data_IF_975402899202
#
_entry.id   IF_975402899202
#
_cell.length_a   1.000
_cell.length_b   1.000
_cell.length_c   1.000
_cell.angle_alpha   90.00
_cell.angle_beta   90.00
_cell.angle_gamma   90.00
#
_symmetry.space_group_name_H-M   'P 1'
#
loop_
_entity.id
_entity.type
_entity.pdbx_description
1 polymer ?
#
# COMPACT_ATOMS: atom_id res chain seq x y z
N UNK A 1 -69.45 -16.47 2.09
CA UNK A 1 -68.37 -16.25 3.25
C UNK A 1 -67.30 -17.43 2.54
N UNK A 2 -65.86 -17.48 2.39
CA UNK A 2 -65.08 -18.15 1.74
C UNK A 2 -64.77 -19.99 2.07
N UNK A 3 -65.27 -20.90 2.23
CA UNK A 3 -65.34 -21.60 2.59
C UNK A 3 -63.42 -22.63 2.51
N UNK A 4 -62.79 -21.82 1.74
CA UNK A 4 -61.48 -22.30 1.29
C UNK A 4 -60.33 -21.73 2.13
N UNK A 5 -60.82 -20.50 2.73
CA UNK A 5 -59.46 -19.87 3.98
C UNK A 5 -59.44 -20.86 5.36
N UNK A 6 -60.73 -21.64 5.68
CA UNK A 6 -60.81 -22.24 7.17
C UNK A 6 -60.40 -23.88 6.73
N UNK A 7 -59.43 -24.45 5.14
CA UNK A 7 -59.00 -25.74 5.31
C UNK A 7 -57.53 -25.58 5.60
N UNK A 8 -57.31 -27.25 6.08
CA UNK A 8 -56.11 -26.74 6.57
C UNK A 8 -54.85 -26.71 5.46
N UNK A 9 -53.75 -26.81 5.26
CA UNK A 9 -52.87 -25.86 4.23
C UNK A 9 -52.71 -27.34 3.59
N UNK A 10 -52.67 -28.51 3.70
CA UNK A 10 -52.74 -29.64 2.85
C UNK A 10 -53.71 -29.63 1.50
N UNK A 11 -55.02 -29.53 2.17
CA UNK A 11 -56.48 -29.73 1.70
C UNK A 11 -56.60 -28.59 0.73
N UNK A 12 -56.03 -27.63 1.28
CA UNK A 12 -56.40 -26.32 0.75
C UNK A 12 -55.30 -26.11 -0.39
N UNK A 13 -54.43 -26.64 -0.15
CA UNK A 13 -53.69 -26.25 -1.51
C UNK A 13 -53.92 -27.63 -2.17
N UNK A 14 -54.61 -28.83 -2.05
CA UNK A 14 -55.16 -29.78 -3.22
C UNK A 14 -56.17 -29.12 -3.73
N UNK A 15 -56.95 -28.73 -3.00
CA UNK A 15 -58.34 -28.51 -3.99
C UNK A 15 -57.71 -26.77 -5.18
N UNK A 16 -57.37 -25.81 -4.56
CA UNK A 16 -56.42 -24.72 -5.41
C UNK A 16 -56.06 -25.68 -6.58
N UNK A 17 -55.41 -26.48 -6.48
CA UNK A 17 -54.68 -27.35 -7.83
C UNK A 17 -55.72 -27.96 -8.38
N UNK A 18 -57.04 -28.43 -8.29
CA UNK A 18 -57.87 -29.41 -8.46
C UNK A 18 -58.83 -28.21 -9.25
N UNK A 19 -59.23 -27.19 -9.07
CA UNK A 19 -60.00 -26.41 -9.38
C UNK A 19 -59.49 -25.08 -10.64
N UNK A 20 -57.65 -25.09 -10.61
CA UNK A 20 -57.06 -24.56 -11.55
C UNK A 20 -57.38 -25.19 -12.52
N UNK A 21 -57.01 -24.25 -13.66
CA UNK A 21 -57.40 -24.94 -15.31
C UNK A 21 -55.48 -25.28 -16.03
N UNK A 22 -55.76 -25.85 -17.01
CA UNK A 22 -54.28 -26.50 -17.62
C UNK A 22 -53.29 -25.29 -17.88
N UNK A 23 -53.74 -24.19 -18.39
CA UNK A 23 -53.03 -22.88 -18.26
C UNK A 23 -52.11 -22.59 -17.21
N UNK A 24 -53.20 -22.15 -16.41
CA UNK A 24 -52.74 -22.12 -14.85
C UNK A 24 -51.47 -22.46 -14.36
N UNK A 25 -51.90 -24.42 -14.35
CA UNK A 25 -50.66 -25.44 -13.96
C UNK A 25 -49.24 -25.26 -14.64
N UNK A 26 -49.79 -24.73 -15.63
CA UNK A 26 -48.21 -24.87 -17.19
C UNK A 26 -47.84 -23.33 -16.46
N UNK A 27 -48.54 -22.74 -16.02
CA UNK A 27 -47.98 -21.07 -15.96
C UNK A 27 -47.16 -21.10 -14.35
N UNK A 28 -48.28 -21.46 -13.59
CA UNK A 28 -47.51 -21.74 -11.94
C UNK A 28 -46.07 -22.59 -12.46
N UNK A 29 -46.23 -24.00 -12.95
CA UNK A 29 -45.03 -24.98 -13.35
C UNK A 29 -43.68 -24.02 -13.73
N UNK A 30 -44.51 -23.21 -15.07
CA UNK A 30 -42.95 -22.68 -15.72
C UNK A 30 -41.91 -21.83 -14.84
N UNK A 31 -43.18 -21.00 -14.10
CA UNK A 31 -42.58 -20.01 -12.81
C UNK A 31 -41.75 -20.58 -11.92
N UNK A 32 -41.94 -21.50 -11.45
CA UNK A 32 -41.58 -22.48 -10.59
C UNK A 32 -40.10 -22.95 -10.95
N UNK A 33 -40.14 -23.66 -12.29
CA UNK A 33 -38.93 -23.89 -12.82
C UNK A 33 -37.76 -22.62 -12.57
N UNK A 34 -38.04 -21.52 -13.71
CA UNK A 34 -37.75 -20.24 -13.64
C UNK A 34 -36.81 -19.79 -12.57
N UNK A 35 -37.78 -20.04 -11.32
CA UNK A 35 -37.15 -19.94 -9.94
C UNK A 35 -36.43 -20.65 -9.48
N UNK A 36 -36.51 -21.72 -9.44
CA UNK A 36 -35.04 -22.68 -9.30
C UNK A 36 -34.00 -22.70 -9.76
N UNK A 37 -34.36 -22.61 -11.32
CA UNK A 37 -33.15 -22.09 -12.19
C UNK A 37 -32.22 -20.74 -11.76
N UNK A 38 -32.91 -19.80 -11.27
CA UNK A 38 -32.64 -18.41 -10.96
C UNK A 38 -31.75 -18.50 -9.35
N UNK A 39 -32.12 -19.66 -8.28
CA UNK A 39 -31.20 -20.06 -6.86
C UNK A 39 -30.32 -20.42 -7.42
N UNK A 40 -30.57 -21.75 -8.17
CA UNK A 40 -29.30 -22.88 -8.88
C UNK A 40 -28.81 -21.76 -9.37
N UNK A 41 -28.79 -20.74 -10.24
CA UNK A 41 -27.43 -19.69 -10.48
C UNK A 41 -26.52 -18.89 -9.80
N UNK A 42 -27.77 -18.29 -8.79
CA UNK A 42 -26.99 -17.38 -8.01
C UNK A 42 -26.16 -18.61 -6.77
N UNK A 43 -26.82 -19.65 -6.26
CA UNK A 43 -25.79 -20.31 -5.68
C UNK A 43 -24.54 -21.01 -6.48
N UNK A 44 -24.45 -21.15 -7.50
CA UNK A 44 -23.49 -21.63 -8.34
C UNK A 44 -22.76 -20.43 -8.72
N UNK A 45 -22.96 -19.03 -9.22
CA UNK A 45 -22.08 -18.23 -9.34
C UNK A 45 -21.46 -17.66 -7.23
N UNK A 46 -22.22 -17.61 -6.83
CA UNK A 46 -21.83 -17.63 -5.09
C UNK A 46 -21.03 -18.78 -4.60
N UNK A 47 -20.84 -19.57 -5.17
CA UNK A 47 -20.08 -20.91 -4.33
C UNK A 47 -18.84 -20.65 -5.45
N UNK A 48 -19.14 -20.19 -7.13
CA UNK A 48 -18.18 -20.62 -7.45
C UNK A 48 -17.25 -18.82 -7.81
N UNK A 49 -18.03 -17.76 -7.22
CA UNK A 49 -17.13 -16.54 -6.81
C UNK A 49 -16.08 -16.44 -5.28
N UNK A 50 -16.97 -17.83 -4.73
CA UNK A 50 -16.35 -17.86 -3.18
C UNK A 50 -14.72 -18.90 -3.60
N UNK A 51 -14.85 -20.09 -4.35
CA UNK A 51 -14.07 -21.18 -5.53
C UNK A 51 -12.67 -19.96 -6.23
N UNK A 52 -13.35 -18.48 -6.75
CA UNK A 52 -12.56 -17.93 -7.21
C UNK A 52 -11.63 -16.78 -6.58
N UNK A 53 -12.09 -16.43 -5.77
CA UNK A 53 -11.21 -16.04 -4.89
C UNK A 53 -9.88 -16.77 -4.83
N UNK A 54 -9.22 -15.69 -5.94
CA UNK A 54 -7.78 -16.53 -5.68
C UNK A 54 -6.78 -15.80 -4.54
N UNK A 55 -6.53 -17.27 -4.27
CA UNK A 55 -5.96 -17.05 -2.29
C UNK A 55 -4.80 -15.77 -3.11
N UNK A 56 -4.47 -14.93 -2.85
CA UNK A 56 -3.53 -13.51 -2.31
C UNK A 56 -2.29 -13.73 -2.23
N UNK A 57 -1.94 -14.96 -2.70
CA UNK A 57 -0.57 -15.54 -2.64
C UNK A 57 0.46 -14.68 -3.23
N UNK A 58 1.10 -13.82 -2.76
CA UNK A 58 2.30 -13.08 -2.71
C UNK A 58 3.37 -14.26 -2.90
N UNK A 59 4.47 -14.11 -4.03
CA UNK A 59 5.87 -14.69 -4.07
C UNK A 59 6.68 -14.65 -3.14
N UNK A 60 6.18 -13.56 -1.70
CA UNK A 60 7.25 -13.59 -0.35
C UNK A 60 6.26 -12.98 0.41
N UNK A 61 6.61 -13.48 1.92
CA UNK A 61 5.47 -13.34 2.62
C UNK A 61 5.34 -11.55 3.11
N UNK A 62 6.64 -10.87 3.26
CA UNK A 62 7.02 -9.35 3.51
C UNK A 62 7.62 -8.58 2.42
N UNK A 63 9.00 -9.07 1.86
CA UNK A 63 9.42 -8.33 1.38
C UNK A 63 9.51 -8.70 -0.42
N UNK A 64 9.03 -7.54 -1.12
CA UNK A 64 8.58 -8.01 -2.41
C UNK A 64 9.87 -7.51 -3.57
N UNK A 65 10.86 -8.25 -4.34
CA UNK A 65 11.81 -7.94 -4.64
C UNK A 65 10.93 -6.86 -6.44
N UNK A 66 12.08 -6.21 -6.97
CA UNK A 66 11.41 -5.60 -8.23
C UNK A 66 10.91 -6.95 -9.40
N UNK A 67 11.35 -8.00 -9.49
CA UNK A 67 11.38 -9.06 -10.24
C UNK A 67 9.62 -9.74 -10.08
N UNK A 68 9.80 -9.54 -8.43
CA UNK A 68 7.73 -10.22 -7.86
C UNK A 68 7.12 -9.66 -8.49
N UNK A 69 7.39 -8.16 -8.38
CA UNK A 69 5.83 -7.18 -8.88
C UNK A 69 6.14 -6.61 -10.23
N UNK A 70 6.79 -7.04 -11.01
CA UNK A 70 7.21 -7.45 -12.62
C UNK A 70 7.28 -6.22 -12.77
N UNK A 71 8.37 -5.15 -12.45
CA UNK A 71 8.65 -3.86 -12.84
C UNK A 71 9.06 -3.88 -13.84
N UNK A 72 9.28 -2.52 -14.57
CA UNK A 72 9.91 -2.35 -15.93
C UNK A 72 11.75 -2.58 -15.72
N UNK A 73 11.95 -2.80 -16.11
CA UNK A 73 13.87 -2.70 -16.04
C UNK A 73 13.80 -0.98 -16.73
N UNK A 74 14.82 -0.92 -15.66
CA UNK A 74 15.63 0.63 -15.65
C UNK A 74 17.44 0.43 -15.77
N UNK A 75 18.01 1.28 -16.45
CA UNK A 75 19.17 1.42 -16.21
C UNK A 75 19.47 2.79 -15.20
N UNK A 76 20.40 2.28 -14.14
CA UNK A 76 20.60 3.24 -13.23
C UNK A 76 21.96 3.87 -13.74
N UNK A 77 22.54 5.10 -13.52
CA UNK A 77 23.40 6.29 -13.62
C UNK A 77 24.09 6.89 -12.71
N UNK A 78 22.99 6.91 -11.42
CA UNK A 78 23.15 8.00 -10.33
C UNK A 78 23.37 7.02 -8.93
N UNK A 79 24.17 6.52 -8.22
CA UNK A 79 24.56 6.24 -7.21
C UNK A 79 24.80 6.78 -5.85
N UNK A 80 24.67 6.43 -4.55
CA UNK A 80 24.74 7.02 -3.34
C UNK A 80 25.75 6.06 -2.65
N UNK A 81 26.69 5.56 -3.44
CA UNK A 81 28.17 5.42 -3.29
C UNK A 81 28.96 6.44 -2.17
N UNK A 82 28.86 7.47 -2.52
CA UNK A 82 29.94 9.11 -2.36
C UNK A 82 29.36 9.01 -0.71
N UNK A 83 28.61 8.97 0.00
CA UNK A 83 27.36 9.21 0.61
C UNK A 83 27.09 7.97 1.62
N UNK A 84 27.26 6.77 1.39
CA UNK A 84 27.16 5.15 2.14
C UNK A 84 28.18 5.47 3.27
N UNK A 85 27.51 5.16 4.19
CA UNK A 85 26.54 4.66 5.17
C UNK A 85 25.35 6.08 5.02
N UNK A 86 24.59 5.73 4.41
CA UNK A 86 23.50 7.23 4.75
C UNK A 86 22.93 7.22 6.19
N UNK A 87 22.83 8.59 6.27
CA UNK A 87 22.52 9.06 7.61
C UNK A 87 20.59 9.41 8.02
N UNK A 88 20.20 9.16 6.17
CA UNK A 88 18.79 10.09 6.41
C UNK A 88 17.59 9.04 5.83
N UNK A 89 16.89 9.01 6.28
CA UNK A 89 15.35 7.98 5.60
C UNK A 89 14.58 8.95 5.51
N UNK A 90 14.05 9.40 4.41
CA UNK A 90 12.70 10.50 4.22
C UNK A 90 11.68 9.44 3.88
N UNK A 91 10.28 9.89 4.76
CA UNK A 91 9.28 9.07 4.43
C UNK A 91 8.56 10.20 3.38
N UNK A 92 7.47 9.39 2.54
CA UNK A 92 6.54 10.00 1.78
C UNK A 92 5.53 9.10 1.62
N UNK A 93 4.00 9.69 1.03
CA UNK A 93 2.85 9.03 0.59
C UNK A 93 2.76 9.24 -1.38
N UNK A 94 2.32 8.35 -1.49
CA UNK A 94 2.35 8.43 -2.94
C UNK A 94 0.99 9.10 -3.65
N UNK A 95 0.55 9.33 -2.39
CA UNK A 95 -1.14 9.88 -2.98
C UNK A 95 -1.92 9.31 -4.21
N UNK A 96 -1.73 8.08 -3.85
CA UNK A 96 -2.31 6.95 -4.83
C UNK A 96 -3.32 6.41 -4.31
N UNK A 97 -4.36 5.40 -4.92
CA UNK A 97 -5.27 4.87 -4.31
C UNK A 97 -4.36 3.47 -3.60
N UNK A 98 -5.57 3.43 -2.14
CA UNK A 98 -4.97 2.22 -1.13
C UNK A 98 -5.06 1.07 -1.85
N UNK A 99 -4.04 0.15 -1.67
CA UNK A 99 -4.00 -1.55 -2.34
C UNK A 99 -3.78 -2.28 -0.98
N UNK A 100 -4.58 -3.15 -1.17
CA UNK A 100 -4.84 -4.17 0.14
C UNK A 100 -4.33 -5.78 -0.24
N UNK A 101 -4.06 -5.97 -1.16
CA UNK A 101 -4.05 -7.54 -1.98
C UNK A 101 -2.78 -6.82 -2.69
N UNK A 102 -1.54 -8.48 -2.76
CA UNK A 102 -0.32 -8.06 -3.47
C UNK A 102 -0.82 -7.97 -4.85
N UNK A 103 -1.27 -8.43 -5.71
CA UNK A 103 -1.56 -8.09 -6.66
C UNK A 103 -2.51 -6.62 -7.11
N UNK A 104 -2.70 -6.04 -6.11
CA UNK A 104 -3.66 -4.82 -6.79
C UNK A 104 -2.13 -3.77 -6.00
N UNK A 105 -1.43 -3.79 -4.99
CA UNK A 105 -0.30 -3.17 -4.80
C UNK A 105 0.58 -3.37 -6.00
N UNK A 106 0.80 -4.57 -6.76
CA UNK A 106 2.14 -5.08 -7.61
C UNK A 106 1.16 -3.94 -8.73
N UNK A 107 -0.20 -4.07 -9.39
CA UNK A 107 -0.39 -3.36 -10.56
C UNK A 107 -0.35 -1.90 -9.84
N UNK A 108 -0.37 -1.34 -8.95
CA UNK A 108 -0.63 0.32 -8.70
C UNK A 108 1.04 0.50 -8.63
N UNK A 109 2.14 -0.01 -8.34
CA UNK A 109 3.44 0.33 -8.43
C UNK A 109 3.92 0.08 -9.94
N UNK A 110 3.03 -0.64 -10.59
CA UNK A 110 3.45 -0.99 -12.51
C UNK A 110 2.61 0.04 -12.95
N UNK A 111 1.57 0.82 -12.71
CA UNK A 111 0.84 2.01 -12.93
C UNK A 111 1.76 3.11 -12.48
N UNK A 112 2.04 3.53 -11.94
CA UNK A 112 2.85 4.16 -11.41
C UNK A 112 4.27 4.57 -11.73
N UNK A 113 5.17 3.42 -11.62
CA UNK A 113 6.30 3.29 -12.52
C UNK A 113 5.99 3.25 -13.96
N UNK A 114 5.29 3.42 -14.77
CA UNK A 114 5.39 3.22 -16.28
C UNK A 114 4.79 4.80 -16.40
N UNK A 115 3.70 5.81 -15.44
CA UNK A 115 3.80 6.72 -15.50
C UNK A 115 5.10 7.82 -15.38
N UNK A 116 5.85 7.38 -14.30
CA UNK A 116 6.99 7.73 -14.18
C UNK A 116 8.58 7.37 -15.46
N UNK A 117 8.42 6.79 -15.94
CA UNK A 117 8.77 6.06 -17.04
C UNK A 117 8.77 7.41 -18.01
N UNK A 118 7.42 6.81 -18.70
CA UNK A 118 7.25 7.45 -19.52
C UNK A 118 6.67 9.22 -19.64
N UNK A 119 6.00 9.81 -18.78
CA UNK A 119 5.94 11.11 -18.55
C UNK A 119 7.36 12.03 -17.66
N UNK A 120 7.85 11.43 -17.01
CA UNK A 120 9.09 12.17 -16.39
C UNK A 120 10.61 11.98 -16.48
N UNK A 121 10.63 10.53 -17.39
CA UNK A 121 12.10 9.94 -18.14
C UNK A 121 12.64 9.46 -17.15
N UNK A 122 12.69 8.87 -16.16
CA UNK A 122 12.59 7.97 -14.93
C UNK A 122 12.24 7.14 -14.05
N UNK A 123 12.75 6.56 -13.38
CA UNK A 123 12.00 5.28 -13.00
C UNK A 123 11.28 5.87 -11.37
N UNK A 124 10.72 4.56 -11.21
CA UNK A 124 9.49 5.28 -9.51
C UNK A 124 10.83 5.92 -8.35
N UNK A 125 10.56 7.13 -7.70
CA UNK A 125 11.36 8.12 -7.77
C UNK A 125 12.24 7.66 -6.30
N UNK A 126 11.56 6.25 -5.45
CA UNK A 126 11.52 6.03 -3.94
C UNK A 126 12.48 4.75 -4.18
N UNK A 127 13.31 4.54 -3.31
CA UNK A 127 14.24 3.44 -3.15
C UNK A 127 13.74 2.18 -2.56
N UNK A 128 12.49 2.26 -1.71
CA UNK A 128 11.27 1.28 -1.68
C UNK A 128 9.88 1.80 -1.31
N UNK A 129 9.19 1.05 -1.44
CA UNK A 129 7.26 1.67 -1.14
C UNK A 129 6.80 0.49 -0.21
N UNK A 130 5.77 0.78 0.74
CA UNK A 130 5.33 0.37 2.01
C UNK A 130 3.71 -0.03 1.27
N UNK A 131 3.93 -1.17 1.01
CA UNK A 131 1.69 -1.27 0.93
C UNK A 131 0.76 -1.24 1.72
N UNK A 132 -0.40 -1.05 1.50
CA UNK A 132 -1.20 -0.98 2.64
C UNK A 132 -1.85 -2.91 2.85
N UNK A 133 -0.80 -3.60 2.06
CA UNK A 133 -0.95 -5.21 2.22
C UNK A 133 0.11 -5.18 3.18
N UNK A 134 0.63 -4.25 3.96
CA UNK A 134 1.32 -4.55 4.95
C UNK A 134 3.42 -4.74 4.04
N UNK A 135 3.61 -5.27 2.85
CA UNK A 135 4.75 -5.45 2.06
C UNK A 135 5.71 -4.14 1.86
N UNK A 136 7.02 -4.57 1.92
CA UNK A 136 7.70 -3.89 1.57
C UNK A 136 7.99 -4.38 0.00
N UNK A 137 8.23 -3.17 -0.71
CA UNK A 137 8.53 -3.20 -1.85
C UNK A 137 9.74 -2.56 -2.87
N UNK A 138 10.58 -3.43 -3.37
CA UNK A 138 11.89 -3.01 -3.56
C UNK A 138 11.51 -2.06 -4.89
N UNK A 139 11.93 -0.58 -4.77
CA UNK A 139 11.50 -0.14 -5.88
C UNK A 139 12.97 0.60 -6.46
N UNK A 140 13.69 1.53 -6.70
CA UNK A 140 15.03 1.78 -6.83
C UNK A 140 16.03 0.59 -6.34
N UNK A 141 15.63 0.36 -4.75
CA UNK A 141 16.64 -0.37 -4.18
C UNK A 141 17.54 0.15 -3.28
N UNK A 142 18.30 -0.51 -2.93
CA UNK A 142 20.23 0.22 -1.91
C UNK A 142 21.18 0.42 -2.89
N UNK A 143 21.81 1.86 -2.59
CA UNK A 143 22.82 2.13 -3.63
C UNK A 143 22.90 2.68 -4.43
N UNK A 144 21.39 3.02 -5.49
CA UNK A 144 20.78 3.55 -6.16
C UNK A 144 20.26 5.18 -5.82
N UNK A 145 21.02 5.90 -6.34
CA UNK A 145 20.00 7.55 -6.09
C UNK A 145 18.50 7.16 -6.56
N UNK A 146 17.65 8.66 -5.79
CA UNK A 146 16.35 8.26 -5.93
C UNK A 146 16.07 9.89 -6.61
N UNK A 147 14.76 10.10 -6.73
CA UNK A 147 14.37 11.30 -7.14
C UNK A 147 12.76 11.62 -6.55
N UNK A 148 12.74 11.22 -5.06
CA UNK A 148 12.14 11.44 -4.22
C UNK A 148 11.76 12.59 -3.63
N UNK A 149 13.48 13.65 -3.11
CA UNK A 149 13.15 14.36 -2.61
C UNK A 149 14.59 15.37 -3.10
N UNK A 150 13.87 16.67 -3.35
CA UNK A 150 14.88 17.37 -4.29
C UNK A 150 16.04 17.95 -2.99
N UNK A 151 17.50 17.60 -3.68
CA UNK A 151 18.52 18.18 -2.83
C UNK A 151 19.07 17.51 -1.53
N UNK A 152 17.87 15.98 -1.11
CA UNK A 152 18.51 15.12 -1.20
C UNK A 152 18.93 13.90 -1.11
N UNK A 153 18.13 13.37 -2.43
CA UNK A 153 18.12 12.36 -3.20
C UNK A 153 19.39 11.01 -3.09
N UNK A 154 20.68 12.02 -3.24
CA UNK A 154 21.97 11.59 -3.17
C UNK A 154 22.71 11.17 -1.89
N UNK A 155 21.87 11.80 -1.01
CA UNK A 155 22.18 11.18 0.49
C UNK A 155 21.41 10.58 1.44
N UNK A 156 20.63 10.12 0.82
CA UNK A 156 18.85 9.81 1.66
C UNK A 156 18.77 8.24 1.25
N UNK A 157 17.93 8.00 1.84
CA UNK A 157 16.89 6.73 1.34
C UNK A 157 15.38 7.03 1.18
N UNK A 158 14.72 6.92 0.32
CA UNK A 158 13.36 7.20 0.13
C UNK A 158 12.34 6.23 0.22
N UNK A 159 11.89 6.13 0.85
CA UNK A 159 10.26 5.00 1.40
C UNK A 159 9.02 5.81 1.17
N UNK A 160 8.40 5.69 -0.05
CA UNK A 160 7.20 6.04 -0.27
C UNK A 160 5.87 4.72 0.00
N UNK A 161 4.78 5.39 0.95
CA UNK A 161 3.71 4.73 1.70
C UNK A 161 3.09 4.76 0.69
N UNK A 162 2.03 3.46 0.09
CA UNK A 162 1.55 3.19 -1.09
C UNK A 162 -0.19 3.94 -0.46
N UNK A 163 -0.37 5.27 -1.20
CA UNK A 163 -1.90 6.12 -0.52
C UNK A 163 -2.17 7.05 -0.77
N UNK A 164 -3.02 7.10 0.05
CA UNK A 164 -3.36 8.80 0.09
C UNK A 164 -3.64 9.18 1.61
N UNK A 165 -2.28 9.68 2.62
CA UNK A 165 -2.19 9.57 4.20
C UNK A 165 -2.26 11.21 4.83
N UNK A 166 -3.17 12.16 3.78
CA UNK A 166 -3.50 13.32 4.31
C UNK A 166 -4.33 13.41 5.66
N UNK A 167 -5.07 12.37 5.62
CA UNK A 167 -5.87 11.88 7.62
C UNK A 167 -7.26 13.21 7.07
N UNK A 168 -7.36 13.95 6.14
CA UNK A 168 -8.77 14.87 6.02
C UNK A 168 -10.15 13.99 5.48
N UNK A 169 -9.94 13.15 4.95
CA UNK A 169 -11.04 11.95 4.60
C UNK A 169 -11.11 10.66 4.83
N UNK A 170 -11.92 10.07 5.14
CA UNK A 170 -12.39 8.37 5.47
C UNK A 170 -11.97 7.84 4.87
N UNK A 171 -11.87 7.72 3.32
CA UNK A 171 -10.79 7.42 2.33
C UNK A 171 -9.06 7.29 2.60
N UNK A 172 -8.98 8.07 3.20
CA UNK A 172 -7.24 8.11 3.42
C UNK A 172 -7.02 7.05 4.10
N UNK A 173 -5.69 6.44 3.85
CA UNK A 173 -4.85 5.62 4.50
C UNK A 173 -4.12 6.07 5.89
N UNK A 174 -4.95 4.67 6.94
CA UNK A 174 -3.94 4.83 8.30
C UNK A 174 -2.84 3.98 8.04
N UNK A 175 -1.78 4.03 9.07
CA UNK A 175 -0.52 3.07 8.87
C UNK A 175 -0.99 2.22 9.95
N UNK A 176 -0.61 1.43 8.98
CA UNK A 176 -0.78 -0.37 10.14
C UNK A 176 0.46 -0.44 10.83
N UNK A 177 -0.03 -0.80 12.05
CA UNK A 177 1.58 -1.92 13.13
C UNK A 177 2.19 -2.70 11.95
N UNK A 178 1.82 -3.29 10.76
CA UNK A 178 2.56 -4.17 10.19
C UNK A 178 3.51 -3.37 9.25
N UNK A 179 2.92 -2.23 8.30
CA UNK A 179 3.41 -1.43 7.94
C UNK A 179 4.92 -0.89 8.63
N UNK A 180 4.36 -0.54 9.40
CA UNK A 180 5.35 0.19 10.73
C UNK A 180 6.38 -0.88 10.90
N UNK A 181 6.15 -2.14 11.13
CA UNK A 181 7.19 -3.31 12.12
C UNK A 181 7.66 -3.83 10.71
N UNK A 182 7.20 -3.48 9.39
CA UNK A 182 8.10 -4.22 8.07
C UNK A 182 8.58 -3.06 7.09
N UNK A 183 8.67 -1.73 8.13
CA UNK A 183 9.34 -0.84 7.68
C UNK A 183 10.87 -0.94 8.32
N UNK A 184 10.65 -0.64 9.81
CA UNK A 184 11.65 -0.82 10.86
C UNK A 184 12.65 -2.16 10.06
N UNK A 185 12.28 -3.73 9.84
CA UNK A 185 12.79 -4.16 9.27
C UNK A 185 13.85 -4.42 8.32
N UNK A 186 12.90 -3.75 7.19
CA UNK A 186 14.11 -3.08 5.98
C UNK A 186 14.99 -2.28 6.42
N UNK A 187 14.69 -1.08 7.31
CA UNK A 187 15.92 -0.63 7.49
C UNK A 187 16.80 -1.00 8.55
N UNK A 188 16.25 -2.04 9.16
CA UNK A 188 17.28 -2.67 9.98
C UNK A 188 18.38 -3.85 9.19
N UNK A 189 17.69 -3.96 7.95
CA UNK A 189 18.66 -4.58 6.86
C UNK A 189 19.32 -3.79 6.11
N UNK A 190 19.05 -2.48 5.96
CA UNK A 190 20.31 -1.56 5.19
C UNK A 190 21.41 -1.43 6.37
N UNK A 191 20.88 -1.11 7.71
CA UNK A 191 22.08 -0.97 8.47
C UNK A 191 22.98 -2.29 8.48
N UNK A 192 22.50 -3.94 8.78
CA UNK A 192 23.44 -4.93 8.59
C UNK A 192 23.76 -4.82 7.04
N UNK A 193 23.32 -4.11 6.10
CA UNK A 193 24.29 -4.25 4.84
C UNK A 193 25.23 -3.15 4.75
N UNK A 194 25.55 -2.17 5.43
CA UNK A 194 26.07 -1.13 5.37
C UNK A 194 25.78 0.25 4.62
N UNK A 195 24.76 0.08 4.04
CA UNK A 195 23.47 1.45 3.75
C UNK A 195 23.41 2.30 4.11
N UNK A 196 22.53 2.12 5.38
CA UNK A 196 23.00 2.42 6.66
C UNK A 196 23.42 2.92 7.91
N UNK A 197 23.20 4.21 7.90
CA UNK A 197 24.39 4.17 9.44
C UNK A 197 23.79 4.03 10.87
N UNK A 198 24.42 3.29 12.11
CA UNK A 198 23.74 2.61 12.85
C UNK A 198 22.36 3.42 13.80
N UNK A 199 22.81 4.85 13.63
CA UNK A 199 22.06 5.96 14.21
C UNK A 199 21.82 6.74 13.34
N UNK A 200 21.20 6.30 11.66
CA UNK A 200 20.54 7.07 11.02
C UNK A 200 18.91 7.34 11.67
N UNK A 201 18.62 8.41 11.26
CA UNK A 201 17.25 9.05 11.45
C UNK A 201 16.24 8.89 10.05
N UNK A 202 14.73 9.20 10.76
CA UNK A 202 13.82 9.55 9.85
C UNK A 202 13.03 10.92 9.95
N UNK A 203 13.07 11.08 8.72
CA UNK A 203 12.18 12.32 8.74
C UNK A 203 10.95 12.15 7.68
N UNK A 204 9.68 13.14 7.96
CA UNK A 204 9.03 12.74 6.51
C UNK A 204 9.54 14.27 5.83
N UNK A 205 9.28 13.82 4.17
CA UNK A 205 9.64 15.19 3.32
C UNK A 205 9.42 16.64 3.68
N UNK A 206 7.88 16.51 4.70
CA UNK A 206 7.53 18.43 5.24
C UNK A 206 8.89 18.57 5.99
N UNK A 207 9.69 17.58 6.74
CA UNK A 207 10.79 18.59 7.74
C UNK A 207 11.43 19.34 6.81
N UNK A 208 12.05 18.85 5.94
CA UNK A 208 13.39 19.37 5.23
C UNK A 208 13.12 20.11 3.74
N UNK A 209 11.68 19.82 3.45
CA UNK A 209 10.85 19.95 2.18
C UNK A 209 10.15 20.81 2.10
N UNK A 210 9.29 21.99 1.48
CA UNK A 210 7.85 22.92 1.50
C UNK A 210 7.46 21.44 0.69
N UNK A 211 6.42 20.54 1.17
CA UNK A 211 5.72 19.67 0.67
C UNK A 211 4.52 19.35 1.92
N UNK A 212 3.36 19.08 1.14
CA UNK A 212 2.45 18.26 2.33
C UNK A 212 2.93 16.78 2.63
N UNK A 213 3.49 16.08 1.68
CA UNK A 213 3.97 14.68 2.05
C UNK A 213 4.80 14.36 3.61
N UNK A 214 4.61 13.49 4.37
CA UNK A 214 4.05 12.43 4.05
C UNK A 214 2.77 12.36 4.54
N UNK A 215 1.73 13.18 4.43
CA UNK A 215 0.40 13.38 5.06
C UNK A 215 0.18 13.61 6.46
N UNK A 216 -0.86 13.86 7.18
CA UNK A 216 -0.80 13.80 8.82
C UNK A 216 -1.07 12.72 9.54
N UNK A 217 -1.36 11.35 9.15
CA UNK A 217 -1.70 10.19 9.15
C UNK A 217 -0.26 9.87 9.60
N UNK A 218 0.02 9.81 8.49
CA UNK A 218 1.71 9.25 8.38
C UNK A 218 2.36 9.93 9.23
N UNK A 219 2.26 11.22 9.43
CA UNK A 219 3.70 11.62 9.77
C UNK A 219 3.26 11.76 10.79
N UNK A 220 1.74 11.34 11.69
CA UNK A 220 1.77 11.44 13.16
C UNK A 220 1.95 10.34 13.53
N UNK A 221 2.38 9.04 12.51
CA UNK A 221 2.98 7.92 12.80
C UNK A 221 4.75 7.88 13.11
N UNK A 222 5.05 8.45 12.11
CA UNK A 222 6.66 8.51 12.18
C UNK A 222 7.49 9.10 13.23
N UNK A 223 6.55 9.99 13.41
CA UNK A 223 6.76 10.90 15.18
C UNK A 223 6.76 10.02 16.15
N UNK A 224 6.65 9.08 16.19
CA UNK A 224 6.38 8.20 17.28
C UNK A 224 7.27 7.30 17.50
N UNK A 225 8.14 7.33 15.92
CA UNK A 225 8.95 6.25 16.23
C UNK A 225 10.21 6.27 16.77
N UNK A 226 11.31 5.52 17.83
CA UNK A 226 12.79 6.06 18.00
C UNK A 226 13.47 6.47 17.63
N UNK A 227 13.70 6.84 16.08
CA UNK A 227 14.95 6.85 15.14
C UNK A 227 14.12 8.15 14.62
N UNK A 228 12.97 8.78 14.42
CA UNK A 228 12.67 10.11 14.30
C UNK A 228 13.19 11.22 14.27
N UNK A 229 13.85 12.03 13.76
CA UNK A 229 14.46 13.28 13.99
C UNK A 229 13.57 14.10 14.71
N UNK A 230 13.48 14.77 16.35
CA UNK A 230 12.75 15.63 16.46
C UNK A 230 13.70 16.95 16.44
N UNK A 231 14.68 17.17 15.92
CA UNK A 231 15.92 18.08 16.20
C UNK A 231 15.74 18.83 14.78
N UNK A 232 15.31 18.76 13.25
CA UNK A 232 15.04 19.13 12.41
C UNK A 232 16.56 19.59 11.65
N UNK A 233 17.79 18.54 12.38
CA UNK A 233 19.38 18.82 12.24
C UNK A 233 19.33 19.09 10.67
N UNK A 234 18.84 18.27 9.32
CA UNK A 234 18.85 18.10 8.04
C UNK A 234 18.20 19.07 7.30
N UNK A 235 17.17 20.23 7.90
CA UNK A 235 16.70 21.25 7.24
C UNK A 235 17.48 22.00 6.65
N UNK A 236 17.24 22.95 5.47
CA UNK A 236 17.85 23.23 4.61
C UNK A 236 19.84 23.23 4.46
N UNK A 237 20.11 22.28 5.16
CA UNK A 237 21.88 21.66 4.47
C UNK A 237 21.34 20.43 3.37
N UNK A 238 22.99 21.09 2.69
CA UNK A 238 22.91 20.12 1.76
C UNK A 238 23.36 19.14 1.99
N UNK A 239 23.42 18.12 0.61
CA UNK A 239 24.19 16.19 0.79
C UNK A 239 25.37 16.74 1.54
N UNK A 240 26.50 17.32 0.55
CA UNK A 240 27.62 17.69 1.25
C UNK A 240 27.68 18.45 2.56
N UNK A 241 27.05 19.22 3.20
CA UNK A 241 27.11 19.83 4.24
C UNK A 241 26.61 18.64 5.43
N UNK A 242 25.53 17.93 4.80
CA UNK A 242 24.87 16.72 5.86
C UNK A 242 26.23 15.94 6.50
N UNK A 243 27.44 15.54 5.20
CA UNK A 243 28.38 14.61 5.24
C UNK A 243 29.52 15.28 6.12
N UNK A 244 29.88 16.66 5.48
CA UNK A 244 30.82 17.08 6.23
C UNK A 244 30.73 17.46 7.86
N UNK A 245 29.40 17.80 8.35
CA UNK A 245 29.10 18.17 9.54
C UNK A 245 29.19 16.48 10.32
N UNK A 246 27.86 15.93 10.03
CA UNK A 246 28.16 14.64 10.74
C UNK A 246 28.81 13.36 10.48
N UNK A 247 29.75 13.23 9.44
CA UNK A 247 30.71 11.88 8.93
C UNK A 247 31.13 11.13 10.66
N UNK A 248 31.57 11.80 11.09
CA UNK A 248 32.70 11.08 12.46
C UNK A 248 31.68 11.63 13.59
N UNK A 249 30.82 12.64 13.59
CA UNK A 249 29.74 12.33 14.79
C UNK A 249 28.21 11.76 14.89
N UNK A 250 28.47 10.90 16.08
CA UNK A 250 27.14 10.20 16.37
C UNK A 250 25.84 10.97 16.46
N UNK A 251 25.26 11.49 15.53
CA UNK A 251 23.50 11.49 15.49
C UNK A 251 23.01 12.09 16.90
N UNK A 252 23.24 11.33 17.82
CA UNK A 252 23.01 11.27 19.26
C UNK A 252 23.58 12.79 20.49
N UNK A 253 24.71 12.76 19.81
CA UNK A 253 25.75 13.72 20.45
C UNK A 253 25.27 15.07 20.01
N UNK A 254 25.21 15.40 19.02
CA UNK A 254 24.49 16.40 18.41
C UNK A 254 23.37 16.96 18.86
N UNK A 255 23.74 18.76 19.76
CA UNK A 255 22.64 19.10 20.90
C UNK A 255 21.57 19.20 19.99
N UNK A 256 20.31 19.82 20.70
CA UNK A 256 19.01 20.53 19.68
C UNK A 256 19.69 21.67 19.52
N UNK A 257 19.79 22.64 18.27
CA UNK A 257 20.06 23.78 18.17
C UNK A 257 19.07 24.30 18.56
N UNK A 258 19.58 25.43 19.86
CA UNK A 258 18.11 26.38 20.25
C UNK A 258 18.47 27.60 19.28
N UNK A 259 16.92 27.37 18.50
CA UNK A 259 16.63 28.74 17.70
C UNK A 259 15.46 28.79 18.28
#
# INVERSE_FOLDING_TARGET
MNHLSELPLPKYIWQVIKNSSRTERLSCAAALIVLIVCVALIAYFSVMTSKSREEDRAPHEWRITREMWLAQPYNYTYFTYDYEPLLLVVIQNTVGPQCHRFQACAAELRNLQGWFIKDMGYDIPYSFAVGNDGRVYELRGWGVEGAHTRGYNRCSVGIGFLGDYRGEMENHAVVTPEQENRTQLILAEGVRLGHLRKDFVVVGARDITDSASPGSNLYNAIRQWPNYDHQNRFNGLTCDQIREKFKDVPLREVPKDEK
#
